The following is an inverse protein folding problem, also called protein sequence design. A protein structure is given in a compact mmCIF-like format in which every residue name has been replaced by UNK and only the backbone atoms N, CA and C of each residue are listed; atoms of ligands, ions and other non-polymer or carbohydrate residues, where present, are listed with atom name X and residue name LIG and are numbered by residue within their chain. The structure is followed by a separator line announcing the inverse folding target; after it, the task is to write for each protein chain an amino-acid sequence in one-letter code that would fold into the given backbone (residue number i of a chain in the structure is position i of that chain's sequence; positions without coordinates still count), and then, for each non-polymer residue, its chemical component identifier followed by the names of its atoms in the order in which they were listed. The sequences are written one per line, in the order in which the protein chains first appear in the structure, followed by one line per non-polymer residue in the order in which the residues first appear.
data_IF_113838147787
#
_entry.id   IF_113838147787
#
_cell.length_a   1.000
_cell.length_b   1.000
_cell.length_c   1.000
_cell.angle_alpha   90.00
_cell.angle_beta   90.00
_cell.angle_gamma   90.00
#
_symmetry.space_group_name_H-M   'P 1'
#
loop_
_entity.id
_entity.type
_entity.pdbx_description
1 polymer ?
#
# COMPACT_ATOMS: atom_id res chain seq x y z
N UNK A 1 1.91 -20.45 8.36
CA UNK A 1 3.12 -19.69 8.80
C UNK A 1 4.12 -20.21 9.88
N UNK A 2 4.08 -21.50 10.63
CA UNK A 2 4.46 -22.42 11.20
C UNK A 2 5.83 -22.88 10.26
N UNK A 3 5.94 -22.94 9.36
CA UNK A 3 6.64 -23.84 8.59
C UNK A 3 7.61 -22.73 8.33
N UNK A 4 7.69 -21.36 8.27
CA UNK A 4 8.82 -20.25 7.84
C UNK A 4 9.40 -19.93 9.22
N UNK A 5 8.57 -19.74 10.37
CA UNK A 5 9.19 -19.70 11.89
C UNK A 5 9.93 -20.38 12.17
N UNK A 6 9.64 -22.17 11.89
CA UNK A 6 10.73 -22.98 12.42
C UNK A 6 11.74 -23.26 11.50
N UNK A 7 11.77 -22.70 10.40
CA UNK A 7 13.24 -22.49 9.68
C UNK A 7 14.31 -21.41 9.79
N UNK A 8 13.37 -20.21 10.48
CA UNK A 8 14.52 -19.35 10.89
C UNK A 8 15.26 -19.49 12.14
N UNK A 9 16.93 -19.04 11.91
CA UNK A 9 17.61 -19.24 12.93
C UNK A 9 17.07 -18.63 14.53
N UNK A 10 17.17 -18.59 15.49
CA UNK A 10 17.02 -18.26 17.01
C UNK A 10 17.69 -16.53 16.87
N UNK A 11 18.75 -16.58 16.21
CA UNK A 11 18.97 -15.20 16.37
C UNK A 11 18.49 -14.17 15.16
N UNK A 12 17.64 -14.37 14.52
CA UNK A 12 16.73 -13.69 13.73
C UNK A 12 15.46 -13.73 14.46
N UNK A 13 15.03 -13.68 15.29
CA UNK A 13 13.74 -14.13 16.27
C UNK A 13 13.30 -12.38 16.65
N UNK A 14 14.10 -11.78 15.76
CA UNK A 14 13.89 -9.97 16.28
C UNK A 14 12.71 -9.70 15.41
N UNK A 15 11.44 -8.99 16.03
CA UNK A 15 10.49 -8.44 15.39
C UNK A 15 10.66 -7.95 14.09
N UNK A 16 11.12 -6.90 13.53
CA UNK A 16 11.72 -6.63 12.14
C UNK A 16 11.65 -7.97 11.48
N UNK A 17 12.57 -8.80 11.53
CA UNK A 17 12.92 -10.06 10.96
C UNK A 17 11.48 -10.79 10.95
N UNK A 18 10.32 -11.03 11.61
CA UNK A 18 9.76 -12.07 11.20
C UNK A 18 8.74 -11.52 10.65
N UNK A 19 8.62 -10.01 11.08
CA UNK A 19 7.73 -8.78 9.91
C UNK A 19 7.80 -9.45 8.32
N UNK A 20 9.10 -9.02 7.68
CA UNK A 20 9.63 -9.62 6.43
C UNK A 20 9.31 -10.55 6.07
N UNK A 21 9.56 -11.81 6.75
CA UNK A 21 9.00 -13.08 6.60
C UNK A 21 7.54 -13.02 6.17
N UNK A 22 7.22 -12.40 7.29
CA UNK A 22 5.47 -12.75 6.99
C UNK A 22 4.86 -12.07 5.76
N UNK A 23 5.65 -10.68 5.29
CA UNK A 23 5.37 -9.94 4.23
C UNK A 23 5.82 -10.80 3.24
N UNK A 24 6.79 -11.73 2.61
CA UNK A 24 7.33 -12.47 1.92
C UNK A 24 6.49 -13.27 1.33
N UNK A 25 5.87 -14.51 2.23
CA UNK A 25 4.83 -15.21 2.91
C UNK A 25 3.57 -14.71 1.80
N UNK A 26 3.16 -13.93 2.22
CA UNK A 26 2.18 -12.94 2.16
C UNK A 26 1.88 -13.01 0.41
N UNK A 27 3.76 -12.22 0.14
CA UNK A 27 3.49 -11.74 -1.14
C UNK A 27 3.53 -13.33 -2.50
N UNK A 28 4.08 -14.58 -1.71
CA UNK A 28 4.47 -15.59 -2.43
C UNK A 28 2.62 -16.25 -2.75
N UNK A 29 1.95 -16.06 -1.84
CA UNK A 29 0.62 -16.90 -1.78
C UNK A 29 -0.04 -15.96 -2.50
N UNK A 30 -0.36 -14.27 -2.81
CA UNK A 30 -0.80 -13.79 -3.68
C UNK A 30 0.39 -13.89 -5.02
N UNK A 31 0.95 -14.37 -5.51
CA UNK A 31 1.73 -14.70 -6.37
C UNK A 31 1.35 -16.07 -7.06
N UNK A 32 1.32 -16.96 -6.17
CA UNK A 32 0.61 -18.33 -6.04
C UNK A 32 -0.99 -18.29 -6.79
N UNK A 33 -1.72 -17.28 -6.24
CA UNK A 33 -3.33 -16.79 -5.99
C UNK A 33 -3.45 -16.60 -7.66
N UNK A 34 -2.62 -15.60 -8.12
CA UNK A 34 -2.27 -14.94 -9.47
C UNK A 34 -1.92 -15.88 -10.66
N UNK A 35 -0.97 -16.47 -10.29
CA UNK A 35 -0.76 -17.42 -11.22
C UNK A 35 -1.88 -18.76 -11.66
N UNK A 36 -3.02 -18.83 -11.42
CA UNK A 36 -4.11 -19.84 -11.00
C UNK A 36 -5.07 -18.97 -11.21
N UNK A 37 -5.50 -17.83 -11.25
CA UNK A 37 -6.63 -17.37 -10.70
C UNK A 37 -7.27 -16.83 -12.61
N UNK A 38 -7.83 -17.12 -12.75
CA UNK A 38 -8.76 -16.75 -14.19
C UNK A 38 -8.72 -15.01 -14.12
N UNK A 39 -9.54 -14.72 -15.59
CA UNK A 39 -9.01 -12.96 -16.25
C UNK A 39 -9.67 -11.84 -14.77
N UNK A 40 -10.94 -11.99 -14.50
CA UNK A 40 -11.56 -11.75 -13.20
C UNK A 40 -11.07 -11.90 -12.03
N UNK A 41 -10.61 -12.77 -12.10
CA UNK A 41 -10.19 -12.89 -9.97
C UNK A 41 -8.30 -12.20 -10.40
N UNK A 42 -8.00 -12.21 -11.67
CA UNK A 42 -6.63 -11.81 -11.69
C UNK A 42 -6.79 -10.02 -11.63
N UNK A 43 -8.04 -9.57 -12.54
CA UNK A 43 -8.42 -8.10 -12.00
C UNK A 43 -8.89 -7.60 -10.63
N UNK A 44 -9.56 -8.74 -9.52
CA UNK A 44 -9.88 -8.53 -8.53
C UNK A 44 -8.10 -8.76 -7.90
N UNK A 45 -7.42 -8.97 -8.23
CA UNK A 45 -6.05 -9.55 -7.31
C UNK A 45 -5.50 -8.05 -7.52
N UNK A 46 -5.27 -7.75 -8.78
CA UNK A 46 -4.77 -6.00 -9.35
C UNK A 46 -5.60 -5.10 -8.34
N UNK A 47 -6.78 -4.95 -7.81
CA UNK A 47 -7.33 -4.01 -7.13
C UNK A 47 -6.42 -4.17 -5.56
N UNK A 48 -6.79 -5.12 -5.64
CA UNK A 48 -6.40 -5.54 -3.87
C UNK A 48 -4.99 -5.22 -3.89
N UNK A 49 -3.84 -5.36 -4.83
CA UNK A 49 -2.69 -4.90 -4.72
C UNK A 49 -2.54 -3.50 -4.66
N UNK A 50 -3.67 -2.78 -4.77
CA UNK A 50 -3.76 -1.05 -4.40
C UNK A 50 -3.45 -0.88 -3.10
N UNK A 51 -4.07 -1.99 -2.27
CA UNK A 51 -4.05 -1.46 -0.51
C UNK A 51 -1.83 -1.52 -0.54
N UNK A 52 -1.43 -2.65 -0.81
CA UNK A 52 0.08 -2.75 -0.93
C UNK A 52 0.74 -1.60 -1.41
N UNK A 53 0.33 -1.12 -2.47
CA UNK A 53 1.12 0.12 -3.22
C UNK A 53 0.47 1.34 -2.36
N UNK A 54 -0.21 1.65 -1.72
CA UNK A 54 -0.53 2.62 -0.38
C UNK A 54 0.00 2.62 0.48
N UNK A 55 0.63 1.25 0.97
CA UNK A 55 1.08 1.20 2.10
C UNK A 55 2.57 1.16 2.12
N UNK A 56 3.02 1.25 1.04
CA UNK A 56 4.22 1.05 0.69
C UNK A 56 4.51 2.37 0.84
N UNK A 57 3.54 3.75 -0.08
CA UNK A 57 4.31 5.22 -0.72
C UNK A 57 3.93 5.71 1.17
N UNK A 58 2.59 4.96 2.09
CA UNK A 58 2.66 6.07 3.21
C UNK A 58 4.00 5.48 4.31
N UNK A 59 4.27 4.35 4.15
CA UNK A 59 5.79 3.79 4.61
C UNK A 59 6.71 4.79 4.26
N UNK A 60 6.79 5.09 3.17
CA UNK A 60 8.15 6.12 2.45
C UNK A 60 8.04 7.36 2.99
N UNK A 61 6.68 8.09 2.77
CA UNK A 61 6.35 9.31 3.23
C UNK A 61 6.66 9.54 5.15
N UNK A 62 6.41 8.37 5.98
CA UNK A 62 6.73 8.20 7.20
C UNK A 62 7.82 8.76 6.89
N UNK A 63 9.45 8.39 6.72
CA UNK A 63 10.58 8.18 6.96
C UNK A 63 11.27 9.12 6.16
N UNK A 64 10.55 9.96 5.74
CA UNK A 64 10.97 11.38 4.77
C UNK A 64 10.30 12.75 5.24
N UNK A 65 9.00 12.35 6.15
CA UNK A 65 8.40 13.80 7.31
C UNK A 65 9.24 13.16 8.52
N UNK A 66 9.66 12.28 8.84
CA UNK A 66 10.88 12.22 10.09
C UNK A 66 11.78 12.45 9.91
N UNK A 67 12.61 12.57 8.82
CA UNK A 67 13.89 12.85 8.53
C UNK A 67 14.63 11.62 9.03
N UNK A 68 14.45 10.07 9.28
CA UNK A 68 15.07 9.14 9.85
C UNK A 68 16.03 8.84 9.09
N UNK A 69 16.89 8.98 9.37
CA UNK A 69 18.50 8.47 8.91
C UNK A 69 18.56 6.92 9.19
N UNK A 70 17.99 6.46 9.64
CA UNK A 70 18.23 4.66 9.88
C UNK A 70 17.79 4.24 8.10
N UNK A 71 18.90 3.57 7.39
CA UNK A 71 18.52 2.82 6.05
C UNK A 71 17.28 2.01 6.71
N UNK A 72 15.99 2.33 5.37
CA UNK A 72 15.26 1.05 5.59
C UNK A 72 14.93 0.63 4.20
N UNK A 73 15.47 -1.01 4.78
CA UNK A 73 15.29 -2.00 3.54
C UNK A 73 14.41 -2.37 3.27
N UNK A 74 13.98 -2.30 2.23
CA UNK A 74 12.65 -2.79 1.20
C UNK A 74 13.05 -3.31 0.05
N UNK A 75 14.51 -4.06 0.18
CA UNK A 75 14.89 -5.10 -0.71
C UNK A 75 13.93 -6.06 -0.90
N UNK A 76 13.78 -6.90 0.12
CA UNK A 76 13.01 -7.87 0.18
C UNK A 76 11.49 -8.26 -0.60
N UNK A 77 10.60 -6.47 -0.26
CA UNK A 77 9.43 -5.87 -1.45
C UNK A 77 9.87 -5.87 -2.57
N UNK A 78 10.94 -5.78 -3.10
CA UNK A 78 11.50 -5.22 -4.79
C UNK A 78 10.99 -6.19 -5.42
N UNK A 79 11.37 -7.53 -5.38
CA UNK A 79 10.21 -8.61 -6.69
C UNK A 79 9.65 -8.76 -6.74
N UNK A 80 8.45 -8.80 -5.74
CA UNK A 80 6.86 -8.72 -5.86
C UNK A 80 6.17 -7.49 -6.22
N UNK A 81 6.73 -5.81 -6.19
CA UNK A 81 6.74 -5.00 -6.51
C UNK A 81 7.05 -4.57 -8.27
N UNK A 82 8.58 -5.44 -8.67
CA UNK A 82 9.23 -5.00 -9.66
C UNK A 82 7.62 -5.65 -10.66
N UNK A 83 7.26 -6.89 -10.11
CA UNK A 83 6.03 -7.79 -11.00
C UNK A 83 5.17 -7.22 -11.02
N UNK A 84 4.31 -6.70 -10.05
CA UNK A 84 2.82 -6.49 -10.14
C UNK A 84 2.83 -4.86 -9.77
N UNK A 85 3.63 -4.27 -9.75
CA UNK A 85 3.59 -2.43 -9.78
C UNK A 85 4.20 -1.98 -10.37
N UNK A 86 3.97 -0.46 -10.92
CA UNK A 86 4.84 0.34 -11.56
C UNK A 86 5.57 0.87 -10.67
N UNK A 87 5.26 1.20 -9.05
CA UNK A 87 5.98 1.83 -8.02
C UNK A 87 8.05 1.20 -8.19
N UNK A 88 8.48 1.93 -8.32
CA UNK A 88 10.12 1.52 -8.03
C UNK A 88 10.57 2.18 -6.98
N UNK A 89 10.69 0.90 -6.17
CA UNK A 89 11.57 0.57 -5.03
C UNK A 89 12.88 1.23 -5.01
N UNK A 90 13.88 1.09 -6.31
CA UNK A 90 14.78 1.80 -6.13
C UNK A 90 14.91 3.20 -6.03
N UNK A 91 14.05 4.08 -6.57
CA UNK A 91 14.01 5.59 -6.14
C UNK A 91 13.14 5.61 -5.53
N UNK A 92 12.10 5.32 -4.71
CA UNK A 92 11.77 5.98 -3.14
C UNK A 92 12.86 5.57 -2.25
N UNK A 93 13.57 4.59 -2.24
CA UNK A 93 14.55 4.64 -0.98
C UNK A 93 15.56 5.72 -1.40
N UNK A 94 16.22 6.44 -2.02
CA UNK A 94 16.78 7.63 -2.30
C UNK A 94 15.84 8.59 -2.41
N UNK A 95 14.74 8.93 -1.79
CA UNK A 95 14.03 9.90 -1.65
C UNK A 95 14.56 10.98 -0.54
N UNK A 96 14.93 11.95 -0.53
CA UNK A 96 15.25 12.96 0.53
C UNK A 96 14.45 13.98 1.03
N UNK A 97 13.57 14.09 0.58
CA UNK A 97 12.47 14.97 0.78
C UNK A 97 10.79 14.33 0.42
N UNK A 98 10.14 15.14 0.79
CA UNK A 98 8.55 15.30 -0.35
C UNK A 98 9.21 15.54 -1.50
N UNK A 99 9.35 16.46 -2.29
CA UNK A 99 9.21 16.43 -3.67
C UNK A 99 9.99 15.43 -4.32
N UNK A 100 10.90 15.09 -3.77
CA UNK A 100 11.42 13.56 -4.38
C UNK A 100 10.91 12.57 -4.32
N UNK A 101 10.38 12.07 -3.29
CA UNK A 101 8.95 11.24 -3.13
C UNK A 101 8.01 11.02 -4.26
N UNK A 102 7.39 12.47 -3.96
CA UNK A 102 6.34 12.75 -5.32
C UNK A 102 6.77 12.56 -6.66
N UNK A 103 7.68 12.91 -7.39
CA UNK A 103 8.73 12.91 -8.38
C UNK A 103 8.65 12.02 -8.57
N UNK A 104 9.35 11.20 -7.90
CA UNK A 104 9.23 9.53 -8.22
C UNK A 104 8.34 8.61 -8.54
N UNK A 105 6.66 9.52 -8.10
CA UNK A 105 5.63 8.71 -8.55
C UNK A 105 5.15 9.14 -9.57
N UNK A 106 5.61 9.84 -10.80
CA UNK A 106 5.53 10.26 -11.75
C UNK A 106 4.47 9.87 -12.39
N UNK A 107 5.14 8.30 -13.17
CA UNK A 107 4.78 7.29 -13.98
C UNK A 107 3.17 6.27 -13.04
N UNK A 108 3.08 7.01 -11.58
CA UNK A 108 1.91 5.85 -11.13
C UNK A 108 0.62 6.95 -10.88
N UNK A 109 -0.65 6.35 -10.54
CA UNK A 109 -1.55 7.19 -10.09
C UNK A 109 -1.45 7.81 -8.87
N UNK A 110 -0.51 7.50 -8.53
CA UNK A 110 -0.29 8.12 -6.71
C UNK A 110 0.13 9.46 -7.08
N UNK A 111 0.55 9.95 -8.25
CA UNK A 111 1.53 10.99 -8.30
C UNK A 111 0.28 12.22 -8.47
N UNK A 112 -1.11 12.49 -9.04
CA UNK A 112 -1.97 13.08 -9.24
C UNK A 112 -2.55 13.41 -7.44
N UNK A 113 -3.00 12.77 -6.70
CA UNK A 113 -3.73 13.04 -5.12
C UNK A 113 -2.30 13.78 -4.36
N UNK A 114 -1.17 13.05 -4.47
CA UNK A 114 0.10 13.55 -3.61
C UNK A 114 0.60 14.92 -4.10
N UNK A 115 0.56 15.08 -5.81
CA UNK A 115 1.06 16.61 -5.94
C UNK A 115 0.45 17.47 -6.02
N UNK A 116 -1.17 17.75 -5.60
CA UNK A 116 -2.19 18.33 -6.01
C UNK A 116 -1.85 18.69 -4.20
N UNK A 117 -2.23 17.78 -3.46
CA UNK A 117 -1.63 18.43 -2.02
C UNK A 117 -0.42 19.16 -1.81
N UNK A 118 0.23 18.72 -2.38
CA UNK A 118 1.70 19.44 -2.51
C UNK A 118 1.47 20.60 -2.72
N UNK A 119 1.21 21.06 -3.97
CA UNK A 119 0.38 22.62 -4.14
C UNK A 119 0.00 23.47 -3.98
N UNK A 120 -1.52 23.08 -2.84
CA UNK A 120 -1.98 23.53 -1.92
C UNK A 120 -1.44 23.88 -0.95
N UNK A 121 0.10 23.81 -0.63
CA UNK A 121 1.05 24.08 0.57
C UNK A 121 0.62 23.42 1.73
N UNK A 122 0.27 21.98 1.34
CA UNK A 122 0.52 21.40 2.67
C UNK A 122 1.25 21.05 3.34
N UNK A 123 2.11 21.18 4.54
CA UNK A 123 3.10 20.78 5.43
C UNK A 123 3.22 19.43 6.12
N UNK A 124 1.78 18.97 6.56
CA UNK A 124 1.80 17.74 7.52
C UNK A 124 1.59 16.84 6.87
N UNK A 125 2.17 15.13 7.38
CA UNK A 125 2.39 13.91 7.03
C UNK A 125 1.13 13.93 7.02
N UNK A 126 -0.16 14.32 7.87
CA UNK A 126 -1.47 13.75 7.77
C UNK A 126 -2.68 14.20 6.49
N UNK A 127 -1.69 15.10 5.57
CA UNK A 127 -2.47 15.58 4.42
C UNK A 127 -2.27 15.35 3.45
N UNK A 128 -0.89 14.49 3.19
CA UNK A 128 -0.56 13.48 2.72
C UNK A 128 -0.86 12.38 2.72
N UNK A 129 -1.11 11.45 3.99
CA UNK A 129 -1.58 9.94 4.41
C UNK A 129 -3.57 10.25 4.06
N UNK A 130 -3.97 11.53 4.68
CA UNK A 130 -5.25 11.69 3.73
C UNK A 130 -5.96 11.82 2.51
N UNK A 131 -4.65 12.25 2.26
CA UNK A 131 -4.97 12.00 0.33
C UNK A 131 -4.93 10.74 -0.68
N UNK A 132 -4.20 9.75 0.10
CA UNK A 132 -4.12 8.63 -0.22
C UNK A 132 -4.89 7.90 0.09
N UNK A 133 -5.66 8.10 0.98
CA UNK A 133 -6.84 7.86 2.16
C UNK A 133 -7.75 7.68 1.00
N UNK A 134 -8.09 8.90 0.64
CA UNK A 134 -9.29 9.51 0.05
C UNK A 134 -9.03 9.29 -1.51
N UNK A 135 -7.91 8.83 -1.66
CA UNK A 135 -7.70 8.05 -3.71
C UNK A 135 -8.34 7.01 -3.21
N UNK A 136 -7.50 6.19 -2.54
CA UNK A 136 -7.59 4.59 -2.24
C UNK A 136 -9.00 4.17 -1.93
N UNK A 137 -10.18 5.08 -1.51
CA UNK A 137 -11.34 4.55 -1.30
C UNK A 137 -12.27 4.89 -2.21
N UNK A 138 -11.57 5.69 -2.90
CA UNK A 138 -12.58 6.97 -4.28
C UNK A 138 -12.54 5.66 -5.11
N UNK A 139 -10.99 5.24 -5.30
CA UNK A 139 -10.76 4.16 -6.49
C UNK A 139 -11.27 3.14 -6.19
N UNK A 140 -11.31 2.28 -4.75
CA UNK A 140 -12.24 1.19 -4.59
C UNK A 140 -13.41 1.18 -4.62
N UNK A 141 -14.21 2.20 -4.19
CA UNK A 141 -15.43 2.40 -4.42
C UNK A 141 -15.93 2.59 -5.78
N UNK A 142 -15.02 2.97 -6.97
CA UNK A 142 -15.59 3.06 -8.15
C UNK A 142 -15.59 1.35 -8.68
N UNK A 143 -14.21 0.83 -8.35
CA UNK A 143 -13.94 -0.56 -8.67
C UNK A 143 -15.33 -1.51 -8.28
N UNK A 144 -15.96 -1.64 -7.54
CA UNK A 144 -16.83 -2.18 -7.20
C UNK A 144 -17.89 -2.28 -7.95
N UNK A 145 -18.47 -1.26 -8.96
CA UNK A 145 -19.28 -1.28 -9.83
C UNK A 145 -18.45 -2.02 -11.40
N UNK A 146 -17.28 -2.68 -11.19
CA UNK A 146 -16.96 -3.75 -12.25
C UNK A 146 -17.57 -4.55 -12.88
N UNK A 147 -17.10 -5.49 -13.22
CA UNK A 147 -18.44 -6.80 -14.14
C UNK A 147 -17.84 -8.20 -13.00
N UNK A 148 -18.64 -7.73 -11.74
CA UNK A 148 -18.38 -8.58 -10.42
C UNK A 148 -20.21 -9.35 -10.80
N UNK A 149 -20.01 -10.29 -10.26
CA UNK A 149 -21.49 -11.00 -9.61
C UNK A 149 -22.14 -10.18 -8.64
N UNK A 150 -23.12 -10.57 -8.42
CA UNK A 150 -24.42 -10.22 -7.43
C UNK A 150 -23.43 -10.44 -6.14
N UNK A 151 -23.49 -11.02 -5.52
CA UNK A 151 -23.08 -11.52 -4.72
C UNK A 151 -21.51 -11.12 -4.28
N UNK A 152 -20.55 -11.27 -4.91
CA UNK A 152 -19.32 -10.53 -4.95
C UNK A 152 -19.22 -8.90 -5.03
N UNK A 153 -20.29 -8.24 -5.66
CA UNK A 153 -20.48 -6.31 -5.33
C UNK A 153 -21.34 -6.27 -3.84
N UNK A 154 -22.54 -7.44 -3.43
CA UNK A 154 -23.00 -6.58 -2.05
C UNK A 154 -21.45 -7.24 -1.17
N UNK A 155 -20.24 -8.22 -1.43
CA UNK A 155 -19.81 -8.72 -0.26
C UNK A 155 -18.63 -7.15 -0.18
N UNK A 156 -18.68 -6.87 -1.64
CA UNK A 156 -17.45 -5.16 -1.90
C UNK A 156 -17.58 -3.77 -1.09
N UNK A 157 -19.11 -4.25 -1.53
CA UNK A 157 -20.01 -3.07 -1.01
C UNK A 157 -20.02 -2.72 0.66
N UNK A 158 -20.34 -3.97 1.09
CA UNK A 158 -20.31 -4.17 2.53
C UNK A 158 -18.95 -3.65 3.17
N UNK A 159 -17.70 -4.61 2.96
CA UNK A 159 -16.66 -4.34 3.32
C UNK A 159 -16.27 -2.90 3.22
N UNK A 160 -15.95 -2.40 2.05
CA UNK A 160 -15.72 -0.96 1.55
C UNK A 160 -16.46 -0.15 2.32
N UNK A 161 -18.06 -0.02 2.61
CA UNK A 161 -18.91 0.71 3.00
C UNK A 161 -18.01 0.67 4.66
N UNK A 162 -18.09 -0.65 5.65
CA UNK A 162 -17.76 -0.73 7.05
C UNK A 162 -16.52 0.07 7.20
N UNK A 163 -14.95 0.07 6.10
CA UNK A 163 -13.83 0.31 6.08
C UNK A 163 -14.23 2.04 6.13
N UNK A 164 -14.79 2.67 5.11
CA UNK A 164 -14.98 3.77 4.97
C UNK A 164 -15.98 4.82 6.62
N UNK A 165 -16.93 4.27 7.23
CA UNK A 165 -17.40 4.56 7.91
C UNK A 165 -16.13 4.80 9.58
N UNK A 166 -15.12 3.53 9.15
CA UNK A 166 -14.11 3.52 10.29
C UNK A 166 -12.95 4.57 10.34
N UNK A 167 -12.92 4.35 8.80
CA UNK A 167 -11.79 5.93 8.77
C UNK A 167 -12.64 7.16 8.43
N UNK A 168 -13.51 7.56 8.80
CA UNK A 168 -14.12 8.90 8.67
C UNK A 168 -14.69 8.73 10.44
N UNK A 169 -15.10 8.10 11.23
CA UNK A 169 -14.70 7.92 12.86
C UNK A 169 -13.59 8.54 13.19
N UNK A 170 -12.25 7.69 13.09
CA UNK A 170 -11.27 7.76 12.91
C UNK A 170 -10.67 9.45 12.54
N UNK A 171 -10.99 9.88 11.32
CA UNK A 171 -10.71 11.15 11.18
C UNK A 171 -11.07 12.50 12.06
N UNK A 172 -13.06 12.09 12.52
CA UNK A 172 -13.37 12.93 13.01
C UNK A 172 -12.90 12.84 14.57
N UNK A 173 -12.41 11.99 15.30
CA UNK A 173 -11.64 11.68 16.11
C UNK A 173 -10.16 12.78 16.26
N UNK A 174 -9.58 12.26 15.37
CA UNK A 174 -8.54 13.12 15.30
C UNK A 174 -8.35 14.70 15.13
N UNK A 175 -9.39 15.27 14.22
CA UNK A 175 -9.43 16.70 14.39
C UNK A 175 -10.24 16.98 15.78
N UNK A 176 -10.72 16.70 16.84
CA UNK A 176 -10.98 16.94 18.15
C UNK A 176 -9.78 17.50 19.10
#
# INVERSE_FOLDING_TARGET
YGKFINQMDESLYHRGNIEKVLIQSLYDDYTRLYRFADMQQKDFLKIFMKRYEVELVRYCLRIVFNHSNVPFDLNYKKPFFDKYSKIRIDQLVTAKNIDHLVDYLKNTEYYAPLSRIRQSGASTLADYELALDLYYFSMMWKERKGNWDKKDKEMLTKELGAKIDLLNLQWIYRAK
#
